data_IF_568763760436
#
_entry.id   IF_568763760436
#
_cell.length_a   1.000
_cell.length_b   1.000
_cell.length_c   1.000
_cell.angle_alpha   90.00
_cell.angle_beta   90.00
_cell.angle_gamma   90.00
#
_symmetry.space_group_name_H-M   'P 1'
#
loop_
_entity.id
_entity.type
_entity.pdbx_description
1 polymer ?
#
# COMPACT_ATOMS: atom_id res chain seq x y z
N UNK A 1 21.44 -30.73 -7.48
CA UNK A 1 20.59 -29.62 -8.09
C UNK A 1 19.20 -30.01 -7.52
N UNK A 2 18.35 -28.75 -6.79
CA UNK A 2 17.38 -28.70 -6.60
C UNK A 2 16.00 -28.83 -7.64
N UNK A 3 15.12 -29.68 -7.15
CA UNK A 3 14.16 -29.65 -8.40
C UNK A 3 12.70 -28.95 -8.17
N UNK A 4 11.95 -27.74 -8.85
CA UNK A 4 10.88 -27.42 -8.32
C UNK A 4 9.89 -27.62 -9.37
N UNK A 5 8.78 -28.51 -8.74
CA UNK A 5 7.82 -29.32 -9.35
C UNK A 5 6.62 -27.83 -9.32
N UNK A 6 5.86 -28.07 -10.72
CA UNK A 6 4.58 -27.17 -10.86
C UNK A 6 4.16 -27.49 -11.69
N UNK A 7 2.60 -27.38 -11.62
CA UNK A 7 1.73 -27.54 -13.02
C UNK A 7 1.85 -27.53 -14.44
N UNK A 8 1.99 -28.49 -15.21
CA UNK A 8 1.99 -28.18 -17.33
C UNK A 8 0.56 -27.63 -17.81
N UNK A 9 0.77 -27.07 -19.21
CA UNK A 9 -0.38 -26.72 -19.61
C UNK A 9 -0.05 -24.99 -19.56
N UNK A 10 -1.28 -24.08 -19.33
CA UNK A 10 -1.35 -22.92 -19.23
C UNK A 10 -1.24 -22.51 -17.77
N UNK A 11 0.24 -21.36 -18.34
CA UNK A 11 0.50 -21.42 -16.68
C UNK A 11 0.52 -19.80 -16.38
N UNK A 12 0.04 -19.46 -15.20
CA UNK A 12 -0.35 -18.49 -14.59
C UNK A 12 0.87 -17.19 -13.77
N UNK A 13 0.51 -16.41 -13.11
CA UNK A 13 1.35 -15.70 -12.70
C UNK A 13 1.74 -15.78 -11.23
N UNK A 14 1.01 -17.00 -10.90
CA UNK A 14 1.37 -17.54 -9.17
C UNK A 14 2.62 -18.35 -9.12
N UNK A 15 2.51 -19.73 -10.10
CA UNK A 15 3.64 -20.65 -10.33
C UNK A 15 4.81 -19.74 -10.86
N UNK A 16 4.86 -19.29 -11.83
CA UNK A 16 6.04 -18.39 -12.49
C UNK A 16 6.21 -17.41 -11.05
N UNK A 17 5.69 -16.76 -10.05
CA UNK A 17 6.21 -15.82 -9.48
C UNK A 17 7.09 -16.78 -7.92
N UNK A 18 5.96 -17.80 -7.51
CA UNK A 18 6.38 -19.01 -6.85
C UNK A 18 8.02 -19.15 -7.68
N UNK A 19 8.25 -19.89 -8.31
CA UNK A 19 9.84 -20.00 -8.84
C UNK A 19 10.48 -18.99 -9.00
N UNK A 20 10.15 -18.04 -9.49
CA UNK A 20 11.32 -16.54 -9.35
C UNK A 20 12.05 -16.18 -7.51
N UNK A 21 10.72 -16.39 -6.69
CA UNK A 21 11.18 -16.54 -5.65
C UNK A 21 12.14 -17.44 -4.97
N UNK A 22 11.84 -19.00 -5.46
CA UNK A 22 12.93 -19.71 -4.76
C UNK A 22 14.40 -19.67 -5.85
N UNK A 23 13.77 -19.27 -6.99
CA UNK A 23 15.26 -19.06 -7.46
C UNK A 23 16.18 -17.89 -7.03
N UNK A 24 15.81 -17.79 -6.27
CA UNK A 24 16.35 -16.12 -5.58
C UNK A 24 17.39 -16.96 -4.01
N UNK A 25 16.79 -18.20 -4.26
CA UNK A 25 17.48 -18.79 -3.03
C UNK A 25 18.81 -19.51 -3.22
N UNK A 26 20.36 -19.51 -2.54
CA UNK A 26 21.19 -19.99 -3.27
C UNK A 26 20.92 -22.36 -3.42
N UNK A 27 20.77 -22.61 -2.18
CA UNK A 27 19.50 -23.79 -2.59
C UNK A 27 18.78 -24.16 -3.78
N UNK A 28 18.23 -23.19 -4.85
CA UNK A 28 17.38 -23.38 -5.55
C UNK A 28 17.64 -22.74 -6.83
N UNK A 29 18.84 -21.73 -6.75
CA UNK A 29 19.28 -20.95 -7.84
C UNK A 29 19.15 -21.23 -9.40
N UNK A 30 19.68 -22.57 -9.16
CA UNK A 30 20.54 -23.63 -10.23
C UNK A 30 19.18 -24.91 -10.00
N UNK A 31 18.49 -24.45 -9.95
CA UNK A 31 17.26 -25.55 -9.74
C UNK A 31 16.16 -25.89 -11.61
N UNK A 32 16.34 -27.18 -11.30
CA UNK A 32 15.27 -27.45 -12.77
C UNK A 32 13.52 -27.33 -12.30
N UNK A 33 12.80 -26.62 -13.43
CA UNK A 33 11.74 -26.40 -13.06
C UNK A 33 11.06 -28.20 -13.90
N UNK A 34 10.46 -29.05 -13.55
CA UNK A 34 9.31 -29.86 -14.11
C UNK A 34 8.24 -29.50 -13.93
N UNK A 35 7.31 -29.47 -14.79
CA UNK A 35 6.15 -29.35 -15.43
C UNK A 35 5.18 -30.53 -15.30
N UNK A 36 4.44 -30.71 -14.28
CA UNK A 36 3.61 -31.76 -14.99
C UNK A 36 2.50 -32.02 -13.70
N UNK A 37 1.79 -32.92 -13.50
CA UNK A 37 0.96 -33.20 -12.94
C UNK A 37 0.26 -34.44 -12.15
N UNK A 38 1.96 -35.39 -12.51
CA UNK A 38 1.58 -36.78 -12.38
C UNK A 38 2.25 -36.49 -10.97
N UNK A 39 1.58 -37.13 -10.20
CA UNK A 39 2.28 -37.89 -8.56
C UNK A 39 3.40 -38.13 -8.24
N UNK A 40 3.50 -38.87 -9.37
CA UNK A 40 4.86 -39.82 -8.96
C UNK A 40 6.15 -38.53 -9.64
N UNK A 41 6.24 -38.18 -10.51
CA UNK A 41 6.91 -37.28 -11.25
C UNK A 41 7.01 -36.14 -9.62
N UNK A 42 5.95 -35.55 -9.30
CA UNK A 42 6.09 -34.54 -8.56
C UNK A 42 6.37 -35.46 -7.10
N UNK A 43 6.41 -36.03 -6.55
CA UNK A 43 6.88 -36.60 -5.61
C UNK A 43 8.37 -36.86 -5.44
N UNK A 44 9.20 -37.14 -6.59
CA UNK A 44 10.62 -36.97 -7.09
C UNK A 44 11.16 -35.42 -6.92
N UNK A 45 10.29 -34.44 -6.89
CA UNK A 45 10.61 -32.61 -6.79
C UNK A 45 11.08 -32.42 -5.23
N UNK A 46 12.39 -31.80 -5.13
CA UNK A 46 12.33 -30.83 -3.86
C UNK A 46 11.29 -30.31 -3.28
N UNK A 47 11.04 -29.43 -4.08
CA UNK A 47 9.52 -28.59 -3.48
C UNK A 47 8.75 -28.48 -4.47
N UNK A 48 7.44 -28.12 -4.53
CA UNK A 48 6.17 -28.57 -5.18
C UNK A 48 5.26 -26.58 -5.17
N UNK A 49 4.67 -26.40 -6.03
CA UNK A 49 4.46 -25.13 -6.24
C UNK A 49 3.26 -25.07 -6.83
N UNK A 50 2.30 -25.06 -6.75
CA UNK A 50 0.75 -24.55 -7.11
C UNK A 50 0.04 -26.20 -7.90
N UNK A 51 1.05 -27.14 -7.21
CA UNK A 51 -0.03 -28.43 -7.87
C UNK A 51 0.44 -29.45 -6.90
N UNK A 52 -0.56 -30.34 -6.39
CA UNK A 52 -0.56 -31.81 -6.09
C UNK A 52 -1.74 -31.29 -4.78
N UNK A 53 -2.76 -30.37 -4.56
CA UNK A 53 -3.52 -30.42 -3.66
C UNK A 53 -2.67 -30.33 -1.72
N UNK A 54 -1.63 -29.97 -1.83
CA UNK A 54 -1.31 -29.89 -0.24
C UNK A 54 -0.44 -28.90 0.04
N UNK A 55 -0.43 -28.23 1.11
CA UNK A 55 -0.03 -27.43 1.55
C UNK A 55 0.74 -27.56 3.02
N UNK A 56 2.22 -28.24 2.58
CA UNK A 56 2.80 -28.76 4.10
C UNK A 56 4.45 -28.10 4.03
N UNK A 57 4.61 -26.94 5.00
CA UNK A 57 6.15 -26.06 4.48
C UNK A 57 7.25 -26.96 5.41
N UNK A 58 7.30 -27.82 5.59
CA UNK A 58 8.19 -29.00 6.45
C UNK A 58 8.62 -29.88 5.11
N UNK A 59 7.39 -29.96 4.20
CA UNK A 59 7.42 -31.20 2.72
C UNK A 59 8.15 -30.21 2.03
N UNK A 60 7.89 -28.78 2.14
CA UNK A 60 8.23 -27.69 0.75
C UNK A 60 7.47 -28.07 -0.35
N UNK A 61 5.62 -28.02 0.06
CA UNK A 61 4.59 -28.67 -0.50
C UNK A 61 3.73 -27.18 -0.58
N UNK A 62 3.50 -25.98 -1.58
CA UNK A 62 2.96 -24.98 -1.80
C UNK A 62 2.12 -25.06 -2.48
N UNK A 63 1.08 -25.69 -2.19
CA UNK A 63 -0.23 -25.62 -3.03
C UNK A 63 -1.48 -24.68 -2.25
N UNK A 64 -2.57 -24.39 -3.28
CA UNK A 64 -3.76 -23.46 -2.09
C UNK A 64 -5.25 -24.27 -2.76
N UNK A 65 -4.95 -25.27 -3.79
CA UNK A 65 -6.25 -25.61 -4.49
C UNK A 65 -6.92 -26.13 -3.13
N UNK A 66 -6.49 -27.07 -2.60
CA UNK A 66 -7.26 -28.00 -1.52
C UNK A 66 -8.52 -27.41 -1.12
N UNK A 67 -9.81 -28.32 -0.65
CA UNK A 67 -10.59 -28.10 -0.57
C UNK A 67 -10.61 -27.74 1.23
N UNK A 68 -10.95 -26.45 1.51
CA UNK A 68 -10.81 -25.90 2.52
C UNK A 68 -9.76 -24.69 3.02
N UNK A 69 -9.48 -24.57 1.74
CA UNK A 69 -7.93 -23.50 2.22
C UNK A 69 -8.43 -22.14 2.22
N UNK A 70 -8.08 -21.38 3.69
CA UNK A 70 -8.17 -20.03 3.98
C UNK A 70 -7.49 -19.49 4.59
N UNK A 71 -5.88 -19.65 4.64
CA UNK A 71 -4.97 -19.04 5.04
C UNK A 71 -4.62 -17.61 4.31
N UNK A 72 -5.00 -16.92 4.94
CA UNK A 72 -4.38 -15.47 4.73
C UNK A 72 -3.41 -14.70 4.86
N UNK A 73 -2.77 -14.04 5.04
CA UNK A 73 -1.70 -12.75 5.32
C UNK A 73 -1.75 -12.76 6.92
N UNK A 74 -2.99 -12.44 7.60
CA UNK A 74 -3.30 -12.44 9.08
C UNK A 74 -2.90 -13.46 9.59
N UNK A 75 -3.29 -15.16 8.77
CA UNK A 75 -2.60 -16.49 9.55
C UNK A 75 -1.04 -16.68 9.46
N UNK A 76 -0.31 -15.75 8.88
CA UNK A 76 1.03 -15.63 9.59
C UNK A 76 2.08 -14.28 10.35
N UNK A 77 1.04 -12.93 10.25
CA UNK A 77 1.71 -12.26 10.80
C UNK A 77 0.86 -10.94 11.73
N UNK A 78 -0.48 -11.51 12.08
CA UNK A 78 -1.20 -10.75 13.01
C UNK A 78 -1.74 -9.62 12.92
N UNK A 79 -1.86 -9.00 11.62
CA UNK A 79 -2.46 -7.42 11.14
C UNK A 79 -3.74 -7.33 11.02
N UNK A 80 -4.43 -7.88 11.11
CA UNK A 80 -5.68 -7.94 10.91
C UNK A 80 -5.87 -7.54 9.63
N UNK A 81 -4.80 -7.54 8.85
CA UNK A 81 -4.94 -6.92 7.27
C UNK A 81 -4.99 -7.94 6.28
N UNK A 82 -5.60 -7.58 4.82
CA UNK A 82 -5.75 -8.21 3.48
C UNK A 82 -6.42 -9.69 4.11
N UNK A 83 -7.78 -9.56 4.05
CA UNK A 83 -8.30 -10.34 4.09
C UNK A 83 -8.53 -11.74 2.55
N UNK A 84 -7.46 -11.57 2.17
CA UNK A 84 -7.41 -11.65 0.75
C UNK A 84 -6.43 -13.36 0.74
N UNK A 85 -6.98 -14.74 0.26
CA UNK A 85 -6.25 -15.85 0.37
C UNK A 85 -5.35 -16.02 -0.36
N UNK A 86 -4.03 -16.51 0.32
CA UNK A 86 -2.57 -16.86 -0.14
C UNK A 86 -2.63 -17.82 -1.38
N UNK A 87 -2.15 -17.57 -2.39
CA UNK A 87 -1.93 -18.19 -3.63
C UNK A 87 -0.48 -18.83 -3.07
N UNK A 88 0.01 -19.77 -3.96
CA UNK A 88 1.57 -20.34 -4.14
C UNK A 88 2.83 -19.54 -3.83
N UNK A 89 2.62 -18.61 -4.51
CA UNK A 89 3.51 -17.62 -4.64
C UNK A 89 3.52 -16.73 -3.36
N UNK A 90 2.17 -16.21 -2.33
CA UNK A 90 1.94 -15.94 -1.24
C UNK A 90 2.07 -16.57 -0.59
N UNK A 91 2.05 -18.15 -0.49
CA UNK A 91 2.99 -18.85 0.12
C UNK A 91 4.21 -19.10 0.57
N UNK A 92 4.59 -19.04 -0.60
CA UNK A 92 6.24 -18.65 -0.86
C UNK A 92 7.09 -17.52 -0.18
N UNK A 93 6.18 -16.77 -0.33
CA UNK A 93 6.47 -15.06 0.15
C UNK A 93 6.79 -15.26 1.63
N UNK A 94 5.58 -15.28 2.08
CA UNK A 94 5.27 -15.99 3.88
C UNK A 94 6.35 -16.35 4.15
N UNK A 95 6.97 -17.51 3.98
CA UNK A 95 7.98 -18.74 4.34
C UNK A 95 9.54 -18.06 4.15
N UNK A 96 9.49 -17.58 2.84
CA UNK A 96 11.05 -17.26 2.50
C UNK A 96 11.00 -15.70 1.31
N UNK A 97 9.99 -15.06 1.74
CA UNK A 97 10.13 -13.55 1.31
C UNK A 97 11.07 -12.62 1.79
N UNK A 98 11.02 -13.14 3.26
CA UNK A 98 12.33 -12.08 4.18
C UNK A 98 13.59 -12.05 3.85
N UNK A 99 14.27 -13.55 3.86
CA UNK A 99 15.19 -13.96 3.17
C UNK A 99 15.46 -13.70 1.80
N UNK A 100 14.84 -13.43 0.71
CA UNK A 100 14.97 -13.71 -0.63
C UNK A 100 15.37 -12.03 -0.42
N UNK A 101 14.24 -11.14 -0.04
CA UNK A 101 14.69 -9.60 0.16
C UNK A 101 15.91 -9.41 0.70
N UNK A 102 16.10 -9.65 1.99
CA UNK A 102 17.54 -9.73 2.37
C UNK A 102 18.60 -9.83 1.58
N UNK A 103 18.66 -11.24 0.80
CA UNK A 103 19.69 -11.51 -0.39
C UNK A 103 19.86 -10.43 -1.07
N UNK A 104 18.37 -10.18 -1.76
CA UNK A 104 18.75 -8.57 -3.14
C UNK A 104 18.95 -7.41 -2.40
N UNK A 105 19.03 -7.09 -1.06
CA UNK A 105 19.41 -6.14 -0.52
C UNK A 105 20.59 -5.58 0.17
N UNK A 106 21.23 -6.66 0.84
CA UNK A 106 22.00 -7.17 1.62
C UNK A 106 22.01 -6.35 2.63
N UNK A 107 20.38 -6.69 3.42
CA UNK A 107 20.17 -6.09 4.47
C UNK A 107 19.96 -7.37 5.48
N UNK A 108 20.27 -7.35 7.16
CA UNK A 108 19.84 -7.71 7.91
C UNK A 108 18.09 -8.14 7.91
N UNK A 109 17.71 -9.73 8.57
CA UNK A 109 16.11 -9.95 8.24
C UNK A 109 15.80 -9.14 9.21
N UNK A 110 16.23 -8.99 10.28
CA UNK A 110 15.43 -8.47 11.81
C UNK A 110 15.48 -6.97 11.52
N UNK A 111 16.42 -6.07 10.60
CA UNK A 111 16.28 -4.27 10.42
C UNK A 111 14.78 -4.57 10.51
N UNK A 112 14.53 -2.82 10.89
CA UNK A 112 13.29 -2.29 10.76
C UNK A 112 12.92 -1.85 9.12
N UNK A 113 14.45 -1.89 8.70
CA UNK A 113 13.94 -1.21 7.24
C UNK A 113 13.36 -2.51 6.36
N UNK A 114 14.14 -4.02 6.69
CA UNK A 114 13.47 -5.14 6.00
C UNK A 114 12.48 -5.50 5.90
N UNK A 115 12.04 -5.10 7.22
CA UNK A 115 10.67 -5.78 7.51
C UNK A 115 9.63 -4.73 7.36
N UNK A 116 9.73 -3.24 7.41
CA UNK A 116 9.06 -2.92 6.58
C UNK A 116 9.10 -2.39 5.04
N UNK A 117 9.71 -2.82 4.17
CA UNK A 117 9.99 -3.21 2.74
C UNK A 117 9.55 -4.83 2.67
N UNK A 118 9.35 -5.18 3.37
CA UNK A 118 8.57 -7.01 3.08
C UNK A 118 7.56 -6.54 3.09
N UNK A 119 6.55 -6.17 3.98
CA UNK A 119 5.00 -5.54 4.10
C UNK A 119 4.75 -4.68 2.97
N UNK A 120 6.07 -3.80 2.19
CA UNK A 120 5.30 -3.03 1.08
C UNK A 120 5.17 -3.86 -0.15
N UNK A 121 6.30 -4.42 -0.09
CA UNK A 121 6.49 -5.73 -1.08
C UNK A 121 5.44 -6.53 -1.27
N UNK A 122 4.88 -6.73 -0.33
CA UNK A 122 3.62 -7.56 -0.40
C UNK A 122 1.97 -6.95 -0.64
N UNK A 123 2.61 -6.12 -0.11
CA UNK A 123 0.88 -4.85 -0.45
C UNK A 123 0.80 -4.62 -1.91
N UNK A 124 2.53 -4.28 -2.17
CA UNK A 124 2.27 -3.30 -3.63
C UNK A 124 2.24 -4.33 -4.71
N UNK A 125 2.69 -5.86 -4.12
CA UNK A 125 3.01 -6.88 -6.04
C UNK A 125 2.47 -7.93 -5.44
N UNK A 126 2.45 -8.66 -4.25
CA UNK A 126 2.06 -9.72 -3.83
C UNK A 126 0.43 -10.42 -4.03
N UNK A 127 0.24 -9.04 -2.92
CA UNK A 127 -1.33 -9.04 -2.75
C UNK A 127 -2.10 -9.36 -4.20
N UNK A 128 -1.92 -7.85 -5.01
CA UNK A 128 -2.53 -8.70 -6.66
C UNK A 128 -2.73 -9.92 -7.44
N UNK A 129 -1.27 -10.36 -7.21
CA UNK A 129 -0.90 -11.94 -7.68
C UNK A 129 -2.24 -13.18 -6.92
N UNK A 130 -1.91 -13.05 -5.60
CA UNK A 130 -2.89 -13.78 -4.33
C UNK A 130 -4.49 -13.57 -4.62
N UNK A 131 -4.48 -11.81 -4.80
CA UNK A 131 -6.07 -11.48 -5.63
C UNK A 131 -6.76 -12.51 -6.52
N UNK A 132 -5.64 -12.15 -7.56
CA UNK A 132 -5.91 -12.49 -8.91
C UNK A 132 -6.46 -13.76 -9.19
N UNK A 133 -5.45 -14.70 -8.75
CA UNK A 133 -5.58 -16.19 -8.93
C UNK A 133 -6.62 -16.92 -7.90
N UNK A 134 -6.83 -16.27 -6.62
CA UNK A 134 -8.13 -16.98 -6.49
C UNK A 134 -9.10 -15.99 -6.49
N UNK A 135 -9.58 -15.06 -7.40
CA UNK A 135 -10.39 -14.75 -8.00
C UNK A 135 -11.44 -14.09 -7.22
N UNK A 136 -10.22 -13.31 -6.38
CA UNK A 136 -11.02 -12.25 -5.54
C UNK A 136 -11.60 -11.00 -6.55
N UNK A 137 -12.72 -10.27 -6.15
CA UNK A 137 -13.19 -9.21 -7.17
C UNK A 137 -12.16 -8.08 -6.48
N UNK A 138 -11.42 -7.29 -7.16
CA UNK A 138 -10.99 -5.77 -7.12
C UNK A 138 -11.96 -4.95 -6.00
N UNK A 139 -13.17 -5.16 -5.93
CA UNK A 139 -14.60 -4.46 -5.25
C UNK A 139 -15.66 -5.08 -6.04
N UNK A 140 -16.49 -4.76 -4.46
CA UNK A 140 -17.56 -5.35 -4.18
C UNK A 140 -18.53 -4.79 -5.20
N UNK A 141 -18.79 -3.81 -5.93
CA UNK A 141 -19.37 -2.78 -6.90
C UNK A 141 -18.57 -3.20 -8.26
N UNK A 142 -19.65 -2.85 -9.23
CA UNK A 142 -19.07 -3.27 -10.48
C UNK A 142 -18.11 -2.36 -10.78
N UNK A 143 -16.93 -2.50 -11.58
CA UNK A 143 -15.81 -1.55 -11.70
C UNK A 143 -16.36 -0.57 -13.02
N UNK A 144 -15.97 0.52 -13.18
CA UNK A 144 -16.38 1.40 -14.33
C UNK A 144 -15.39 0.81 -15.48
N UNK A 145 -14.20 0.30 -15.24
CA UNK A 145 -13.35 -0.08 -16.31
C UNK A 145 -12.42 -1.39 -16.01
N UNK A 146 -11.66 -2.08 -16.89
CA UNK A 146 -11.27 -2.91 -16.32
C UNK A 146 -9.62 -2.39 -16.58
N UNK A 147 -8.29 -2.69 -15.85
CA UNK A 147 -7.25 -2.60 -15.91
C UNK A 147 -7.19 -4.43 -16.41
N UNK A 148 -6.41 -3.80 -17.56
CA UNK A 148 -5.84 -5.27 -18.53
C UNK A 148 -4.49 -4.95 -18.87
N UNK A 149 -3.51 -4.60 -18.00
CA UNK A 149 -2.27 -4.34 -18.21
C UNK A 149 -1.61 -4.88 -17.01
N UNK A 150 -2.11 -4.91 -15.72
CA UNK A 150 -1.75 -5.69 -14.74
C UNK A 150 -0.79 -7.20 -15.37
N UNK A 151 0.26 -7.68 -14.56
CA UNK A 151 1.04 -8.57 -14.33
C UNK A 151 0.62 -9.85 -15.24
N UNK A 152 -0.62 -10.32 -13.84
CA UNK A 152 -1.17 -10.89 -14.47
C UNK A 152 -1.51 -11.42 -16.19
N UNK A 153 -2.19 -10.38 -16.24
CA UNK A 153 -2.72 -10.22 -17.76
C UNK A 153 -1.36 -10.48 -18.57
N UNK A 154 -0.17 -9.71 -18.33
CA UNK A 154 0.94 -10.14 -19.18
C UNK A 154 1.16 -11.55 -19.39
N UNK A 155 1.80 -11.96 -18.03
CA UNK A 155 2.09 -13.29 -17.93
C UNK A 155 0.90 -14.24 -18.90
N UNK A 156 -0.63 -14.11 -18.62
CA UNK A 156 -1.26 -14.84 -19.73
C UNK A 156 -1.38 -14.44 -20.91
N UNK A 157 -1.15 -13.39 -21.84
CA UNK A 157 -0.69 -12.84 -23.17
C UNK A 157 0.80 -14.08 -23.95
N UNK A 158 1.62 -14.36 -22.49
CA UNK A 158 2.87 -15.03 -23.34
C UNK A 158 2.10 -16.90 -23.26
N UNK A 159 1.05 -17.24 -22.65
CA UNK A 159 1.05 -17.98 -23.33
C UNK A 159 0.44 -18.55 -24.64
N UNK A 160 0.70 -20.14 -25.30
CA UNK A 160 0.29 -20.21 -26.58
C UNK A 160 -1.11 -20.02 -26.92
N UNK A 161 -1.56 -19.32 -27.92
CA UNK A 161 -2.72 -18.93 -28.62
C UNK A 161 -3.34 -20.59 -28.53
N UNK A 162 -4.78 -20.56 -28.52
CA UNK A 162 -5.30 -22.12 -28.30
C UNK A 162 -5.65 -23.16 -29.70
N UNK A 163 -4.65 -21.91 -30.79
CA UNK A 163 -4.97 -22.23 -32.59
C UNK A 163 -3.86 -22.40 -32.46
N UNK A 164 -2.68 -22.39 -31.69
CA UNK A 164 -1.26 -22.68 -32.25
C UNK A 164 -0.27 -24.11 -31.64
N UNK A 165 0.38 -24.24 -32.19
CA UNK A 165 1.06 -26.09 -31.92
C UNK A 165 1.79 -25.76 -30.49
N UNK A 166 1.88 -26.58 -29.75
CA UNK A 166 1.95 -26.35 -28.38
C UNK A 166 3.49 -26.60 -27.68
N UNK A 167 3.91 -28.34 -29.19
CA UNK A 167 4.96 -28.95 -28.50
C UNK A 167 6.45 -28.27 -28.66
N UNK A 168 6.87 -26.75 -29.16
CA UNK A 168 7.79 -25.95 -29.26
C UNK A 168 7.99 -24.86 -28.70
N UNK A 169 6.80 -24.32 -28.51
CA UNK A 169 6.25 -22.88 -27.71
C UNK A 169 6.21 -22.76 -26.41
N UNK A 170 5.64 -23.91 -25.85
CA UNK A 170 5.35 -23.63 -24.31
C UNK A 170 6.53 -23.50 -23.38
N UNK A 171 8.19 -23.90 -23.70
CA UNK A 171 9.26 -23.97 -22.71
C UNK A 171 9.66 -22.89 -22.79
N UNK A 172 9.95 -22.03 -23.70
CA UNK A 172 10.35 -20.76 -24.14
C UNK A 172 9.51 -19.54 -24.16
N UNK A 173 8.25 -19.95 -24.03
CA UNK A 173 7.21 -19.09 -23.37
C UNK A 173 7.00 -18.73 -21.67
N UNK A 174 6.76 -20.19 -20.87
CA UNK A 174 7.03 -20.02 -19.87
C UNK A 174 8.57 -19.39 -19.05
N UNK A 175 9.77 -19.54 -20.12
CA UNK A 175 11.31 -19.11 -19.62
C UNK A 175 10.58 -17.56 -19.91
N UNK A 176 10.11 -16.90 -21.01
CA UNK A 176 9.96 -15.43 -21.37
C UNK A 176 8.87 -14.99 -19.80
N UNK A 177 8.07 -15.59 -19.23
CA UNK A 177 7.28 -15.27 -18.19
C UNK A 177 8.05 -15.02 -17.01
N UNK A 178 9.19 -15.98 -16.72
CA UNK A 178 10.11 -16.23 -15.43
C UNK A 178 11.10 -14.64 -15.57
N UNK A 179 11.62 -14.37 -16.78
CA UNK A 179 11.97 -13.03 -16.97
C UNK A 179 11.20 -11.79 -17.26
N UNK A 180 10.00 -12.19 -17.35
CA UNK A 180 9.02 -10.72 -16.92
C UNK A 180 8.86 -10.62 -15.28
N UNK A 181 8.48 -12.09 -15.08
CA UNK A 181 8.82 -11.56 -13.26
C UNK A 181 9.55 -11.20 -12.34
N UNK A 182 10.65 -11.49 -12.64
CA UNK A 182 11.87 -11.19 -11.96
C UNK A 182 12.19 -10.11 -12.00
N UNK A 183 12.26 -9.79 -13.23
CA UNK A 183 12.25 -8.03 -13.88
C UNK A 183 11.32 -7.31 -12.65
N UNK A 184 10.30 -7.12 -12.82
CA UNK A 184 9.29 -6.57 -12.05
C UNK A 184 9.10 -7.00 -10.91
N UNK A 185 9.52 -7.84 -9.94
CA UNK A 185 9.80 -8.51 -9.14
C UNK A 185 11.54 -7.36 -8.35
N UNK A 186 12.48 -7.91 -9.11
CA UNK A 186 13.37 -7.07 -8.86
C UNK A 186 13.23 -5.29 -8.76
N UNK A 187 12.56 -4.66 -10.17
CA UNK A 187 12.48 -3.54 -10.09
C UNK A 187 11.48 -3.12 -8.76
N UNK A 188 10.83 -3.76 -8.19
CA UNK A 188 9.83 -3.60 -6.91
C UNK A 188 10.58 -3.90 -5.77
N UNK A 189 11.05 -4.52 -5.54
CA UNK A 189 12.40 -4.23 -4.10
C UNK A 189 13.39 -3.33 -4.47
N UNK A 190 13.79 -2.99 -5.65
CA UNK A 190 14.76 -1.94 -5.76
C UNK A 190 14.53 -0.86 -5.42
N UNK A 191 13.00 -0.61 -6.06
CA UNK A 191 12.69 0.44 -5.96
C UNK A 191 11.87 0.60 -3.87
N UNK A 192 11.43 0.01 -3.17
CA UNK A 192 11.47 -0.14 -1.78
C UNK A 192 12.46 0.13 -1.03
N UNK A 193 13.63 -0.70 -1.46
CA UNK A 193 14.95 0.09 -0.87
C UNK A 193 15.88 0.75 -1.01
N UNK A 194 15.74 1.21 -1.85
CA UNK A 194 16.48 2.05 -2.73
C UNK A 194 16.26 3.92 -2.58
N UNK A 195 14.86 3.77 -3.03
CA UNK A 195 14.36 4.80 -3.08
C UNK A 195 13.40 5.33 -2.05
N UNK A 196 12.70 4.40 -1.62
CA UNK A 196 11.27 4.85 -0.48
C UNK A 196 11.72 4.68 0.78
N UNK A 197 12.66 3.94 1.16
CA UNK A 197 13.14 3.67 2.17
C UNK A 197 14.06 4.89 2.86
N UNK A 198 15.18 5.00 1.88
CA UNK A 198 15.69 6.62 2.31
C UNK A 198 14.84 7.86 2.58
N UNK A 199 13.76 8.06 1.93
CA UNK A 199 12.48 9.08 2.14
C UNK A 199 11.91 9.01 3.88
N UNK A 200 11.97 8.01 4.17
CA UNK A 200 11.21 7.94 5.55
C UNK A 200 12.21 8.73 6.41
N UNK A 201 13.78 8.88 6.47
CA UNK A 201 14.44 9.85 7.08
C UNK A 201 14.76 10.92 6.72
N UNK A 202 14.07 11.53 5.54
CA UNK A 202 13.85 12.84 5.18
C UNK A 202 12.62 13.08 6.05
N UNK A 203 11.39 12.95 5.86
CA UNK A 203 10.15 12.90 6.53
C UNK A 203 10.70 13.01 7.97
N UNK A 204 11.35 11.74 8.48
CA UNK A 204 11.14 11.80 9.94
C UNK A 204 12.06 13.16 10.11
N UNK A 205 12.95 13.79 9.56
CA UNK A 205 13.63 15.30 10.47
C UNK A 205 12.66 16.11 10.13
N UNK A 206 11.93 16.38 8.98
CA UNK A 206 10.61 17.18 8.85
C UNK A 206 10.01 17.15 9.65
N UNK A 207 9.12 16.38 10.08
CA UNK A 207 8.16 16.23 11.46
C UNK A 207 8.86 16.66 12.46
N UNK A 208 10.26 16.11 12.96
CA UNK A 208 10.76 16.93 14.20
C UNK A 208 10.99 18.21 14.09
N UNK A 209 11.47 19.00 13.24
CA UNK A 209 11.36 20.60 12.82
C UNK A 209 10.90 21.16 12.68
N UNK A 210 8.93 20.61 12.38
CA UNK A 210 7.81 21.09 11.83
C UNK A 210 7.52 22.01 13.13
N UNK A 211 8.17 22.22 14.19
CA UNK A 211 7.79 23.61 15.61
C UNK A 211 8.58 24.74 14.63
N UNK A 212 9.54 25.16 14.21
CA UNK A 212 10.24 25.45 13.89
C UNK A 212 9.62 26.22 12.06
N UNK A 213 8.79 25.43 11.73
CA UNK A 213 8.09 26.00 10.52
C UNK A 213 7.19 26.73 10.50
N UNK A 214 6.22 26.58 11.73
CA UNK A 214 4.75 26.91 12.40
C UNK A 214 4.69 26.48 13.69
N UNK A 215 4.15 27.75 14.77
CA UNK A 215 3.63 27.23 15.52
C UNK A 215 2.61 26.44 15.68
N UNK A 216 1.42 26.13 14.89
CA UNK A 216 0.45 25.00 14.94
C UNK A 216 1.17 23.67 14.80
N UNK A 217 2.72 23.50 14.17
CA UNK A 217 3.15 22.01 13.94
C UNK A 217 2.28 21.27 12.71
N UNK A 218 1.53 22.06 12.17
CA UNK A 218 0.75 21.23 11.03
C UNK A 218 1.57 21.43 9.84
N UNK A 219 2.78 21.78 9.58
CA UNK A 219 3.20 22.61 8.24
C UNK A 219 4.53 21.64 8.28
N UNK A 220 5.41 20.88 7.42
CA UNK A 220 6.35 20.44 7.62
C UNK A 220 6.86 20.56 5.97
N UNK A 221 8.47 20.44 6.27
CA UNK A 221 9.28 21.07 4.85
C UNK A 221 10.10 20.51 4.74
N UNK A 222 10.06 19.64 3.12
CA UNK A 222 10.87 18.83 2.89
C UNK A 222 12.47 19.37 2.27
N UNK A 223 13.38 18.82 2.54
CA UNK A 223 14.73 19.51 2.02
C UNK A 223 14.81 19.12 0.69
N UNK A 224 14.16 17.76 0.07
CA UNK A 224 14.04 17.59 -1.15
C UNK A 224 12.78 16.77 -1.31
N UNK A 225 12.37 16.19 -2.95
CA UNK A 225 11.73 15.88 -3.14
C UNK A 225 12.26 14.08 -3.04
N UNK A 226 10.52 13.59 -2.56
CA UNK A 226 10.71 12.10 -1.87
C UNK A 226 9.34 11.15 -2.18
N UNK A 227 9.38 10.11 -1.88
CA UNK A 227 8.13 9.48 -1.45
C UNK A 227 7.66 9.68 -0.57
N UNK A 228 7.28 10.61 0.14
CA UNK A 228 6.62 11.24 1.90
C UNK A 228 5.21 10.38 1.95
N UNK A 229 4.82 10.08 1.23
CA UNK A 229 3.14 10.22 2.06
C UNK A 229 2.88 8.88 2.76
N UNK A 230 3.23 7.54 2.60
CA UNK A 230 3.41 6.38 3.43
C UNK A 230 4.17 6.80 4.67
N UNK A 231 5.38 7.25 4.43
CA UNK A 231 5.98 7.39 5.43
C UNK A 231 5.39 8.59 6.65
N UNK A 232 4.91 9.43 5.94
CA UNK A 232 4.32 10.27 7.38
C UNK A 232 3.13 10.08 7.81
N UNK A 233 1.71 8.94 7.44
CA UNK A 233 0.97 8.55 8.19
C UNK A 233 1.26 7.29 9.01
N UNK A 234 2.72 6.78 8.77
CA UNK A 234 3.36 5.59 9.48
C UNK A 234 4.09 6.48 10.55
N UNK A 235 4.82 7.42 10.15
CA UNK A 235 5.24 8.01 11.55
C UNK A 235 4.15 9.04 12.20
N UNK A 236 2.96 9.56 11.69
CA UNK A 236 2.02 9.96 12.46
C UNK A 236 1.37 8.99 13.79
N UNK A 237 1.33 7.74 12.77
CA UNK A 237 0.32 6.48 13.61
C UNK A 237 1.61 6.53 14.96
N UNK A 238 3.18 6.02 14.63
CA UNK A 238 4.03 5.17 15.75
C UNK A 238 4.44 7.46 16.54
N UNK A 239 3.98 8.24 15.85
CA UNK A 239 4.35 9.28 17.03
C UNK A 239 2.79 9.75 18.50
N UNK A 240 1.97 8.67 17.82
CA UNK A 240 0.57 8.67 18.40
C UNK A 240 0.39 7.84 19.40
N UNK A 241 1.96 6.70 19.16
CA UNK A 241 1.80 4.94 20.05
C UNK A 241 0.25 4.51 19.67
N UNK A 242 -0.35 4.73 18.19
CA UNK A 242 -1.26 3.55 18.01
C UNK A 242 -0.78 2.30 17.46
N UNK A 243 -1.45 1.52 17.48
CA UNK A 243 -0.93 0.02 17.54
C UNK A 243 -0.07 -0.18 16.30
N UNK A 244 0.92 -0.05 15.80
CA UNK A 244 1.77 0.01 14.22
C UNK A 244 1.38 -1.47 13.51
N UNK A 245 0.83 -0.90 12.06
CA UNK A 245 0.17 -2.17 11.18
C UNK A 245 1.69 -3.48 11.31
N UNK A 246 2.33 -3.50 11.39
CA UNK A 246 3.76 -4.22 11.44
C UNK A 246 3.45 -5.31 11.85
N UNK A 247 3.90 -6.21 11.56
CA UNK A 247 4.02 -7.57 12.60
C UNK A 247 5.56 -7.42 13.61
N UNK A 248 4.77 -6.93 15.09
CA UNK A 248 5.36 -7.30 15.85
C UNK A 248 5.34 -8.76 16.54
N UNK A 249 6.65 -9.09 16.88
CA UNK A 249 5.86 -10.65 17.42
C UNK A 249 5.68 -10.84 18.40
N UNK A 250 4.82 -11.30 19.00
CA UNK A 250 3.71 -11.27 20.04
C UNK A 250 4.89 -11.16 21.62
N UNK A 251 5.21 -10.10 21.62
CA UNK A 251 5.86 -9.87 22.86
C UNK A 251 4.35 -9.95 23.88
N UNK A 252 5.05 -10.28 24.69
CA UNK A 252 3.86 -10.34 26.08
C UNK A 252 3.96 -8.60 26.55
N UNK A 253 2.76 -8.20 26.24
CA UNK A 253 2.82 -6.58 26.43
C UNK A 253 2.41 -6.39 27.72
N UNK A 254 3.01 -6.50 28.58
CA UNK A 254 3.00 -5.93 30.11
C UNK A 254 3.04 -4.30 30.20
N UNK A 255 3.32 -3.28 29.06
CA UNK A 255 3.60 -2.39 28.47
C UNK A 255 2.84 -1.87 27.74
N UNK A 256 1.55 -1.10 27.46
CA UNK A 256 0.71 -0.36 26.39
C UNK A 256 1.13 1.24 26.59
N UNK A 257 1.68 1.91 25.77
CA UNK A 257 2.28 3.29 26.05
C UNK A 257 0.70 4.38 25.84
N UNK A 258 1.04 5.01 26.68
CA UNK A 258 -0.63 6.09 26.67
C UNK A 258 -0.75 6.91 25.09
N UNK A 259 -2.08 6.43 24.41
CA UNK A 259 -1.81 7.29 23.17
C UNK A 259 -1.37 8.80 23.44
N UNK A 260 -0.54 9.53 22.60
CA UNK A 260 -0.74 11.29 22.19
C UNK A 260 -1.49 11.47 21.44
N UNK A 261 -2.01 12.83 21.18
CA UNK A 261 -2.67 13.26 20.05
C UNK A 261 -2.10 14.63 19.43
N UNK A 262 -1.04 14.50 18.79
CA UNK A 262 0.03 15.71 18.01
C UNK A 262 -0.69 15.86 16.97
N UNK A 263 -1.01 17.56 16.53
CA UNK A 263 -1.47 17.81 15.65
C UNK A 263 -1.07 16.94 14.32
N UNK A 264 -2.18 16.51 13.44
CA UNK A 264 -1.99 15.90 12.00
C UNK A 264 -1.51 17.01 11.23
N UNK A 265 -0.41 16.28 10.18
CA UNK A 265 -0.04 17.47 9.10
C UNK A 265 -0.80 17.34 8.46
N UNK A 266 -1.29 19.01 8.06
CA UNK A 266 -2.28 19.42 7.04
C UNK A 266 -1.51 20.07 5.65
N UNK A 267 -0.19 20.23 5.55
CA UNK A 267 0.77 20.57 4.48
C UNK A 267 2.09 20.12 4.13
N UNK A 268 2.45 19.73 3.14
CA UNK A 268 3.99 19.27 2.97
C UNK A 268 4.63 20.22 1.81
N UNK A 269 5.70 20.77 2.22
CA UNK A 269 6.18 21.82 1.36
C UNK A 269 7.43 20.96 0.40
N UNK A 270 7.07 20.99 -1.14
CA UNK A 270 8.59 20.28 -1.08
C UNK A 270 9.67 21.11 -2.57
N UNK A 271 10.69 20.93 -2.59
CA UNK A 271 10.92 21.73 -3.54
C UNK A 271 10.84 21.07 -4.90
N UNK A 272 10.84 21.50 -6.34
CA UNK A 272 10.63 20.83 -7.65
C UNK A 272 12.51 21.24 -8.38
N UNK A 273 12.67 20.30 -8.80
CA UNK A 273 13.88 20.45 -9.74
C UNK A 273 14.00 21.82 -10.44
N UNK A 274 13.53 22.57 -10.59
CA UNK A 274 12.86 23.68 -11.16
C UNK A 274 13.67 25.10 -10.48
N UNK A 275 13.50 24.81 -9.22
CA UNK A 275 13.50 25.92 -8.35
C UNK A 275 12.43 25.86 -7.60
N UNK A 276 11.64 25.95 -8.11
CA UNK A 276 9.73 26.12 -7.75
C UNK A 276 9.23 25.01 -6.08
N UNK A 277 8.64 25.58 -5.49
CA UNK A 277 7.95 24.78 -4.62
C UNK A 277 6.70 24.47 -4.66
N UNK A 278 6.37 23.14 -4.06
CA UNK A 278 5.03 22.84 -4.19
C UNK A 278 4.31 22.92 -2.79
N UNK A 279 3.39 23.22 -2.45
CA UNK A 279 2.41 23.50 -1.26
C UNK A 279 1.32 22.06 -1.42
N UNK A 280 1.80 21.04 -0.94
CA UNK A 280 0.94 19.76 -1.30
C UNK A 280 -0.04 19.61 0.41
N UNK A 281 -1.35 19.69 0.31
CA UNK A 281 -2.28 19.29 1.13
C UNK A 281 -1.97 17.74 1.23
N UNK A 282 -2.40 17.54 2.87
CA UNK A 282 -2.52 15.93 3.29
C UNK A 282 -3.69 15.31 3.01
N UNK A 283 -4.14 14.29 2.35
CA UNK A 283 -4.92 13.32 1.85
C UNK A 283 -5.25 12.49 3.48
N UNK A 284 -6.50 12.39 3.58
CA UNK A 284 -6.92 11.53 4.67
C UNK A 284 -7.09 9.92 3.64
N UNK A 285 -7.26 8.82 4.42
CA UNK A 285 -7.74 7.82 3.57
C UNK A 285 -8.50 7.75 2.68
N UNK A 286 -10.24 8.43 2.88
CA UNK A 286 -11.07 8.39 1.77
C UNK A 286 -11.07 9.37 0.68
N UNK A 287 -9.65 10.10 0.55
CA UNK A 287 -9.46 10.86 -0.64
C UNK A 287 -9.49 12.23 -0.42
N UNK A 288 -9.88 12.84 0.82
CA UNK A 288 -10.24 13.45 1.10
C UNK A 288 -9.42 14.62 1.60
N UNK A 289 -8.84 16.02 1.32
CA UNK A 289 -8.09 16.75 1.49
C UNK A 289 -7.91 16.96 3.20
N UNK A 290 -7.17 16.78 3.95
CA UNK A 290 -7.56 17.30 5.93
C UNK A 290 -7.39 18.87 5.37
N UNK A 291 -7.25 19.49 4.41
CA UNK A 291 -7.06 21.15 4.29
C UNK A 291 -6.81 21.29 3.20
N UNK A 292 -8.20 21.69 2.27
CA UNK A 292 -7.38 22.33 1.06
C UNK A 292 -7.40 23.76 1.01
N UNK A 293 -6.82 24.20 -0.18
CA UNK A 293 -6.77 25.52 -0.11
C UNK A 293 -7.87 26.12 -0.11
N UNK A 294 -8.79 27.79 0.10
CA UNK A 294 -9.63 28.21 -0.71
C UNK A 294 -10.54 27.93 -1.24
N UNK A 295 -11.51 28.38 -2.27
CA UNK A 295 -12.52 28.64 -3.13
C UNK A 295 -11.86 29.59 -4.09
N UNK A 296 -11.60 30.86 -3.45
CA UNK A 296 -10.49 32.20 -3.64
C UNK A 296 -9.42 31.86 -4.04
N UNK A 297 -8.77 30.84 -3.84
CA UNK A 297 -7.70 31.01 -5.02
C UNK A 297 -7.46 29.68 -6.03
N UNK A 298 -8.55 28.82 -5.58
CA UNK A 298 -8.34 28.02 -6.67
C UNK A 298 -8.29 27.73 -8.28
N UNK A 299 -8.00 27.62 -9.11
CA UNK A 299 -7.33 27.55 -10.35
C UNK A 299 -6.81 29.45 -10.79
N UNK A 300 -6.36 29.55 -10.17
CA UNK A 300 -6.18 31.20 -9.86
C UNK A 300 -4.43 30.77 -10.39
N UNK A 301 -3.70 31.70 -11.11
CA UNK A 301 -2.31 31.84 -11.73
C UNK A 301 -1.63 33.10 -11.36
N UNK A 302 -0.47 32.68 -10.76
CA UNK A 302 0.40 34.63 -11.15
C UNK A 302 0.07 35.94 -10.68
N UNK A 303 0.04 36.59 -10.89
CA UNK A 303 -0.25 37.78 -10.35
C UNK A 303 -1.74 37.73 -9.78
N UNK A 304 -2.62 37.39 -10.61
CA UNK A 304 -3.81 36.73 -9.72
C UNK A 304 -3.61 35.89 -8.79
N UNK A 305 -3.36 35.50 -8.47
CA UNK A 305 -3.07 34.44 -6.88
C UNK A 305 -2.37 35.26 -6.21
N UNK A 306 -1.38 36.50 -6.33
CA UNK A 306 -0.57 37.11 -6.03
C UNK A 306 -1.84 38.06 -4.98
N UNK A 307 -2.07 38.71 -5.82
CA UNK A 307 -3.39 39.60 -5.52
C UNK A 307 -4.38 39.24 -4.55
N UNK A 308 -4.87 37.62 -4.82
CA UNK A 308 -5.52 37.12 -3.72
C UNK A 308 -5.18 36.73 -2.82
N UNK A 309 -4.08 36.08 -2.66
CA UNK A 309 -3.38 35.32 -1.30
C UNK A 309 -2.51 36.63 -0.72
N UNK A 310 -2.44 37.59 -0.79
CA UNK A 310 -1.17 38.72 -0.80
C UNK A 310 -0.05 38.30 -0.31
N UNK A 311 0.31 36.65 -1.21
CA UNK A 311 2.16 36.26 -1.25
C UNK A 311 2.48 36.47 -2.68
N UNK A 312 3.76 37.04 -2.67
CA UNK A 312 4.19 36.86 -3.75
C UNK A 312 5.33 35.96 -4.12
N UNK A 313 5.36 35.65 -5.25
CA UNK A 313 5.74 34.39 -6.76
C UNK A 313 4.95 33.48 -6.34
N UNK A 314 3.65 33.15 -6.20
CA UNK A 314 2.59 32.47 -6.81
C UNK A 314 2.73 32.26 -8.10
N UNK A 315 2.49 30.98 -8.34
CA UNK A 315 2.23 30.30 -9.57
C UNK A 315 1.00 30.22 -9.71
N UNK A 316 0.22 28.73 -8.72
CA UNK A 316 -0.97 28.35 -9.26
C UNK A 316 -0.82 27.40 -8.21
N UNK A 317 -2.68 27.80 -7.82
CA UNK A 317 -3.86 26.47 -7.01
C UNK A 317 -4.31 25.33 -8.03
N UNK A 318 -4.37 24.44 -7.92
CA UNK A 318 -5.05 23.43 -7.95
C UNK A 318 -6.70 23.45 -8.22
N UNK A 319 -7.58 22.94 -8.93
CA UNK A 319 -8.96 23.48 -9.08
C UNK A 319 -9.52 22.61 -7.67
N UNK A 320 -9.09 21.47 -7.26
CA UNK A 320 -9.49 20.43 -6.32
C UNK A 320 -8.73 21.14 -5.06
N UNK A 321 -8.23 22.35 -4.37
CA UNK A 321 -7.33 22.85 -4.02
C UNK A 321 -6.78 22.33 -3.00
N UNK A 322 -6.14 20.88 -3.65
CA UNK A 322 -4.66 20.04 -3.03
C UNK A 322 -3.47 20.11 -2.97
N UNK A 323 -3.28 21.19 -4.02
CA UNK A 323 -1.95 21.87 -4.41
C UNK A 323 -1.67 23.31 -4.95
N UNK A 324 -0.98 23.59 -4.61
CA UNK A 324 0.03 24.95 -4.76
C UNK A 324 1.18 25.30 -5.07
N UNK A 325 1.45 25.84 -5.41
CA UNK A 325 2.88 26.03 -6.13
C UNK A 325 3.39 27.75 -5.82
N UNK A 326 4.87 27.98 -5.39
CA UNK A 326 5.15 29.20 -5.63
C UNK A 326 6.66 29.25 -5.76
N UNK A 327 7.64 29.83 -6.07
CA UNK A 327 8.60 30.30 -6.91
C UNK A 327 9.63 30.46 -5.61
N UNK A 328 9.34 30.37 -4.37
CA UNK A 328 10.41 30.53 -3.41
C UNK A 328 9.60 29.98 -1.97
N UNK A 329 10.40 29.13 -1.17
CA UNK A 329 10.30 28.54 -0.21
C UNK A 329 9.66 29.20 0.59
N UNK A 330 10.00 30.20 1.16
CA UNK A 330 8.90 31.03 1.57
C UNK A 330 7.84 31.23 1.15
N UNK A 331 7.35 31.77 0.14
CA UNK A 331 6.27 31.91 -0.47
C UNK A 331 5.44 30.63 0.04
N UNK A 332 5.81 29.43 0.14
CA UNK A 332 5.31 28.66 -0.63
C UNK A 332 4.81 28.10 1.16
N UNK A 333 5.59 28.70 1.96
CA UNK A 333 5.53 28.60 3.83
C UNK A 333 4.31 29.41 3.96
N UNK A 334 4.19 30.55 3.53
CA UNK A 334 3.58 31.72 4.03
C UNK A 334 2.21 30.96 3.48
N UNK A 335 2.09 30.61 2.09
CA UNK A 335 0.77 30.03 1.82
C UNK A 335 -0.08 29.08 2.20
N UNK A 336 1.07 28.24 3.00
CA UNK A 336 0.66 27.07 4.02
C UNK A 336 -0.07 27.61 5.22
N UNK A 337 0.75 28.87 5.96
CA UNK A 337 0.32 29.26 7.11
C UNK A 337 -0.96 30.26 7.28
N UNK A 338 -0.86 30.82 5.68
CA UNK A 338 -2.10 31.29 5.85
C UNK A 338 -2.86 30.67 6.00
N UNK A 339 -3.28 29.57 5.06
CA UNK A 339 -4.63 28.92 4.80
C UNK A 339 -4.70 27.94 6.78
N UNK A 340 -3.56 27.20 7.56
CA UNK A 340 -3.90 26.59 8.39
C UNK A 340 -4.21 27.50 9.73
N UNK A 341 -3.62 28.89 9.62
CA UNK A 341 -4.24 29.59 10.68
C UNK A 341 -5.57 30.30 10.47
N UNK A 342 -5.78 30.69 9.12
CA UNK A 342 -7.44 30.91 8.48
C UNK A 342 -8.59 29.81 9.24
N UNK A 343 -8.10 28.44 9.06
CA UNK A 343 -8.91 27.53 9.09
C UNK A 343 -8.96 27.26 11.07
N UNK A 344 -7.92 27.30 11.59
CA UNK A 344 -7.82 27.25 13.53
C UNK A 344 -8.33 28.17 13.59
N UNK A 345 -8.43 29.62 13.81
CA UNK A 345 -9.20 30.25 13.78
C UNK A 345 -10.60 30.49 13.58
N UNK A 346 -11.15 29.75 12.81
CA UNK A 346 -12.66 29.55 12.60
C UNK A 346 -12.90 28.39 13.35
N UNK A 347 -12.62 27.43 13.37
CA UNK A 347 -12.62 26.26 14.54
C UNK A 347 -12.54 26.88 15.77
N UNK A 348 -11.63 27.52 16.19
CA UNK A 348 -12.06 28.33 17.61
C UNK A 348 -13.31 29.49 17.74
N UNK A 349 -13.12 30.04 16.93
CA UNK A 349 -14.33 30.61 16.84
C UNK A 349 -15.89 29.54 16.41
N UNK A 350 -15.98 28.30 16.45
CA UNK A 350 -17.20 27.74 16.12
C UNK A 350 -17.04 26.53 17.67
N UNK A 351 -15.88 26.14 18.31
CA UNK A 351 -15.79 25.79 19.16
C UNK A 351 -16.23 27.08 20.68
N UNK A 352 -15.95 28.07 20.47
CA UNK A 352 -16.22 29.16 21.10
C UNK A 352 -17.99 29.24 21.55
N UNK A 353 -18.71 29.15 20.63
CA UNK A 353 -19.86 29.09 20.09
C UNK A 353 -21.15 28.67 21.21
N UNK A 354 -21.56 29.58 21.75
CA UNK A 354 -22.31 28.96 23.04
C UNK A 354 -23.52 28.32 21.91
N UNK A 355 -23.53 26.43 22.40
CA UNK A 355 -24.46 25.83 21.41
C UNK A 355 -25.74 26.14 22.56
N UNK A 356 -26.77 26.44 22.03
CA UNK A 356 -27.78 26.99 22.69
C UNK A 356 -28.72 25.94 23.22
N UNK A 357 -29.30 25.43 24.38
CA UNK A 357 -29.82 24.21 25.50
C UNK A 357 -30.60 23.49 24.54
N UNK A 358 -30.63 22.32 24.54
CA UNK A 358 -31.11 21.25 23.64
C UNK A 358 -32.67 21.62 23.95
N UNK A 359 -33.63 21.79 23.06
CA UNK A 359 -35.39 22.24 23.54
C UNK A 359 -35.55 20.74 23.54
N UNK A 360 -35.63 20.13 24.67
CA UNK A 360 -36.56 18.76 24.61
C UNK A 360 -38.01 19.23 24.32
N UNK A 361 -38.71 19.08 23.38
CA UNK A 361 -40.07 18.97 23.06
C UNK A 361 -40.30 17.54 24.00
N UNK A 362 -41.75 17.61 25.35
CA UNK A 362 -41.96 16.80 26.15
C UNK A 362 -43.22 16.23 24.75
N UNK A 363 -42.64 15.23 24.42
CA UNK A 363 -43.67 14.52 22.98
C UNK A 363 -45.11 14.02 23.97
N UNK A 364 -46.02 14.47 23.37
CA UNK A 364 -47.25 13.96 24.32
C UNK A 364 -47.11 12.68 23.41
N UNK A 365 -47.24 11.54 24.87
CA UNK A 365 -47.13 10.25 24.40
C UNK A 365 -48.45 9.65 23.69
N UNK A 366 -48.12 9.41 22.40
CA UNK A 366 -49.08 8.78 22.15
C UNK A 366 -49.55 7.14 22.52
N UNK A 367 -51.05 7.09 23.21
CA UNK A 367 -51.68 5.64 23.25
C UNK A 367 -51.86 5.24 22.18
N UNK A 368 -51.13 3.90 22.50
CA UNK A 368 -51.07 2.53 21.39
C UNK A 368 -52.24 1.98 21.48
N UNK A 369 -53.20 2.39 20.37
CA UNK A 369 -54.83 2.04 19.91
C UNK A 369 -54.31 0.72 19.75
N UNK A 370 -55.39 -0.56 19.86
CA UNK A 370 -55.86 -1.65 19.78
C UNK A 370 -55.34 -2.10 18.29
N UNK A 371 -54.43 -3.05 17.87
CA UNK A 371 -54.72 -4.17 16.62
C UNK A 371 -56.25 -4.80 16.17
N UNK A 372 -56.69 -4.50 15.74
CA UNK A 372 -57.50 -5.56 14.59
C UNK A 372 -57.00 -6.44 14.06
N UNK A 373 -57.30 -8.11 13.47
CA UNK A 373 -56.52 -8.46 12.63
C UNK A 373 -57.45 -9.22 11.15
N UNK A 374 -56.55 -8.48 10.46
CA UNK A 374 -57.21 -9.30 9.06
C UNK A 374 -57.08 -10.44 8.34
N UNK A 375 -58.50 -10.82 8.03
CA UNK A 375 -58.61 -12.31 7.60
C UNK A 375 -58.65 -12.16 6.15
N UNK A 376 -57.93 -12.58 5.17
CA UNK A 376 -58.40 -13.45 4.64
C UNK A 376 -56.85 -13.82 3.61
#
# INVERSE_FOLDING_TARGET
>A
MKIIGTHNGCFHCDEVFAICLLKRLPEFKDSVVVRSRDPDELSECDVVVDVGGVYDPERLRFDHHQKGFTLTWSSFFDTGKWNVKLSSAGLIYVHFGKRVISLMTNRDMDSDALQRIFVKVYESFVLEIDGTDNGVPQSQSSLKYHIRTGLATRIARLNPWWNEERFTSDDHAFQKALLLVDREFSDTVSYFSQCWWPAREVVSRAMKSRASVDSSRTIIVLEQSCPWKSHLFDLEREERAETVAYPQPPQLATYRPEPKFPPKILFVILPREEGDWVVQSVAEENFENRLSFPDSWRSLTDDKLCAATGVDGCIFVHSCGHLGMNKTKEGAIEMAQLVAHDWAAKELELTQAVLPPPVFSRGRGRRHGSAKPDRY
#
